data_IF_913806511124
#
_entry.id   IF_913806511124
#
_cell.length_a   1.000
_cell.length_b   1.000
_cell.length_c   1.000
_cell.angle_alpha   90.00
_cell.angle_beta   90.00
_cell.angle_gamma   90.00
#
_symmetry.space_group_name_H-M   'P 1'
#
loop_
_entity.id
_entity.type
_entity.pdbx_description
1 polymer ?
#
# COMPACT_ATOMS: atom_id res chain seq x y z
N UNK A 1 12.36 -7.69 -2.76
CA UNK A 1 13.67 -6.80 -1.52
C UNK A 1 13.70 -8.58 -0.31
N UNK A 2 14.68 -8.25 0.49
CA UNK A 2 14.41 -8.95 1.70
C UNK A 2 14.99 -8.50 3.07
N UNK A 3 14.07 -8.54 4.19
CA UNK A 3 14.08 -7.72 5.40
C UNK A 3 14.69 -8.58 6.36
N UNK A 4 15.56 -8.27 7.37
CA UNK A 4 15.99 -8.69 8.32
C UNK A 4 15.16 -8.36 9.27
N UNK A 5 15.22 -9.99 10.55
CA UNK A 5 13.90 -9.68 11.97
C UNK A 5 14.28 -7.94 12.19
N UNK A 6 13.17 -7.91 12.62
CA UNK A 6 12.87 -6.24 13.03
C UNK A 6 13.10 -4.53 12.20
N UNK A 7 13.80 -4.99 10.74
CA UNK A 7 13.81 -4.43 10.30
C UNK A 7 12.36 -3.46 10.01
N UNK A 8 12.02 -2.17 9.92
CA UNK A 8 11.16 -1.48 9.62
C UNK A 8 11.50 -1.55 7.38
N UNK A 9 9.89 -1.95 7.09
CA UNK A 9 9.92 -1.58 5.62
C UNK A 9 9.42 -0.36 5.19
N UNK A 10 8.14 -0.36 5.95
CA UNK A 10 7.63 1.73 5.64
C UNK A 10 7.07 1.73 7.02
N UNK A 11 7.09 3.17 7.89
CA UNK A 11 6.05 3.42 8.54
C UNK A 11 5.32 4.60 8.64
N UNK A 12 4.39 4.31 9.84
CA UNK A 12 3.29 5.41 9.10
C UNK A 12 3.93 6.86 9.37
N UNK A 13 3.34 7.77 8.52
CA UNK A 13 3.57 9.17 8.56
C UNK A 13 5.25 9.08 6.93
N UNK A 14 5.63 8.37 6.51
CA UNK A 14 6.03 8.02 6.06
C UNK A 14 5.34 7.68 4.44
N UNK A 15 6.02 8.78 3.33
CA UNK A 15 5.49 8.94 1.78
C UNK A 15 6.18 7.21 1.18
N UNK A 16 4.63 6.73 0.33
CA UNK A 16 4.58 5.79 0.05
C UNK A 16 5.36 5.25 -0.61
N UNK A 17 6.68 5.08 -0.99
CA UNK A 17 7.45 4.87 -2.35
C UNK A 17 7.82 4.09 -2.91
N UNK A 18 6.64 2.81 -2.24
CA UNK A 18 6.23 1.41 -2.95
C UNK A 18 5.23 0.52 -2.72
N UNK A 19 4.96 -0.29 -3.66
CA UNK A 19 3.54 -1.00 -3.62
C UNK A 19 4.36 -2.50 -3.21
N UNK A 20 3.97 -2.94 -2.31
CA UNK A 20 4.71 -4.99 -2.20
C UNK A 20 3.56 -5.42 -1.40
N UNK A 21 3.83 -7.18 -1.44
CA UNK A 21 3.08 -8.29 -0.84
C UNK A 21 4.17 -8.74 -0.16
N UNK A 22 4.20 -9.58 0.82
CA UNK A 22 4.59 -10.50 1.12
C UNK A 22 5.05 -11.93 0.85
N UNK A 23 5.43 -11.91 0.37
CA UNK A 23 6.02 -13.83 -0.54
C UNK A 23 6.51 -14.70 -0.17
N UNK A 24 7.33 -14.42 1.39
CA UNK A 24 7.70 -15.35 2.06
C UNK A 24 7.72 -14.53 3.70
N UNK A 25 7.45 -15.58 4.89
CA UNK A 25 8.31 -14.68 6.31
C UNK A 25 6.78 -14.12 6.73
N UNK A 26 6.67 -12.94 7.76
CA UNK A 26 5.63 -12.77 8.70
C UNK A 26 6.18 -10.93 9.20
N UNK A 27 5.32 -10.50 9.05
CA UNK A 27 5.13 -9.25 9.43
C UNK A 27 4.20 -8.11 10.43
N UNK A 28 4.89 -7.56 11.34
CA UNK A 28 3.68 -6.70 12.50
C UNK A 28 3.55 -5.53 11.88
N UNK A 29 2.73 -5.26 11.57
CA UNK A 29 1.74 -3.95 11.23
C UNK A 29 0.76 -2.95 12.40
N UNK A 30 1.24 -1.83 12.42
CA UNK A 30 0.71 -1.01 14.00
C UNK A 30 0.12 0.43 13.02
N UNK A 31 -0.99 1.28 13.05
CA UNK A 31 -1.50 2.12 13.09
C UNK A 31 -1.82 2.45 14.43
N UNK A 32 -1.60 3.41 14.29
CA UNK A 32 -2.41 4.46 15.72
C UNK A 32 -3.80 5.00 15.08
N UNK A 33 -4.01 4.29 16.60
CA UNK A 33 -5.56 4.81 16.36
C UNK A 33 -6.23 6.35 17.32
N UNK A 34 -6.72 7.24 16.39
CA UNK A 34 -6.78 8.47 16.94
C UNK A 34 -8.24 8.68 17.45
N UNK A 35 -8.01 7.60 18.49
CA UNK A 35 -9.59 7.72 19.25
C UNK A 35 -10.33 8.76 20.25
N UNK A 36 -10.96 9.78 19.36
CA UNK A 36 -11.69 10.58 20.66
C UNK A 36 -10.85 11.10 21.74
N UNK A 37 -10.70 12.39 22.15
CA UNK A 37 -11.26 12.65 23.44
C UNK A 37 -10.58 12.75 24.60
N UNK A 38 -9.31 11.87 24.87
CA UNK A 38 -8.79 11.42 26.12
C UNK A 38 -7.46 11.05 25.57
N UNK A 39 -6.22 11.29 24.67
CA UNK A 39 -4.95 11.56 25.07
C UNK A 39 -4.41 10.09 24.51
N UNK A 40 -5.31 8.86 24.93
CA UNK A 40 -4.92 7.08 23.98
C UNK A 40 -4.61 7.23 22.94
N UNK A 41 -3.40 6.68 22.33
CA UNK A 41 -2.85 6.48 21.65
C UNK A 41 -3.19 4.86 21.68
N UNK A 42 -4.54 3.68 20.81
CA UNK A 42 -4.03 2.16 20.68
C UNK A 42 -3.16 2.20 19.52
N UNK A 43 -2.14 1.44 19.65
CA UNK A 43 -1.61 0.72 18.46
C UNK A 43 -2.15 -0.93 18.14
N UNK A 44 -2.63 -0.97 16.95
CA UNK A 44 -3.48 -2.59 16.87
C UNK A 44 -2.09 -3.12 16.19
N UNK A 45 -1.73 -4.44 16.46
CA UNK A 45 -1.10 -5.45 16.08
C UNK A 45 -1.32 -6.38 15.36
N UNK A 46 -1.46 -6.53 14.19
CA UNK A 46 -1.43 -7.61 13.41
C UNK A 46 -0.47 -8.28 12.76
N UNK A 47 -0.22 -10.03 13.01
CA UNK A 47 0.53 -10.44 11.90
C UNK A 47 -0.02 -10.35 10.81
N UNK A 48 0.20 -10.04 9.67
CA UNK A 48 -0.27 -10.41 8.53
C UNK A 48 0.33 -11.42 8.02
N UNK A 49 0.23 -12.74 7.04
CA UNK A 49 0.87 -13.24 6.56
C UNK A 49 0.82 -13.40 5.07
N UNK A 50 1.25 -13.70 4.24
CA UNK A 50 0.89 -13.80 2.53
C UNK A 50 -0.04 -13.44 1.94
N UNK A 51 -0.06 -12.76 0.80
CA UNK A 51 -1.25 -12.55 0.17
C UNK A 51 -2.07 -10.91 0.26
N UNK A 52 -1.71 -10.55 1.20
CA UNK A 52 -2.70 -8.98 1.13
C UNK A 52 -1.37 -7.73 0.91
N UNK A 53 -1.51 -7.52 -0.28
CA UNK A 53 -0.83 -6.20 -1.15
C UNK A 53 -1.22 -4.86 -0.25
N UNK A 54 -0.09 -4.11 -0.14
CA UNK A 54 0.16 -2.77 0.59
C UNK A 54 0.48 -1.85 -0.39
N UNK A 55 -0.22 -0.19 0.04
CA UNK A 55 0.24 0.37 -0.51
C UNK A 55 -0.64 0.65 -2.49
N UNK A 56 -2.05 -0.21 -2.26
CA UNK A 56 -3.00 -0.24 -3.41
C UNK A 56 -2.92 1.75 -4.01
N UNK A 57 -2.80 2.36 -2.81
CA UNK A 57 -3.43 3.65 -3.31
C UNK A 57 -2.21 4.65 -4.60
N UNK A 58 -1.03 3.79 -4.66
CA UNK A 58 -0.22 4.33 -5.30
C UNK A 58 -0.66 4.06 -6.91
N UNK A 59 -2.05 3.29 -7.11
CA UNK A 59 -2.28 2.83 -8.56
C UNK A 59 -3.27 4.03 -8.63
N UNK A 60 -3.99 4.80 -7.88
CA UNK A 60 -4.79 6.12 -7.98
C UNK A 60 -3.66 7.22 -8.11
N UNK A 61 -2.76 7.50 -7.44
CA UNK A 61 -1.46 8.20 -7.30
C UNK A 61 -0.98 8.26 -8.93
N UNK A 62 -0.50 7.14 -9.25
CA UNK A 62 0.07 6.78 -10.44
C UNK A 62 -0.65 7.28 -11.82
N UNK A 63 -2.31 7.38 -11.88
CA UNK A 63 -2.97 7.54 -12.74
C UNK A 63 -2.95 9.02 -13.02
N UNK A 64 -2.53 9.88 -12.00
CA UNK A 64 -3.01 11.16 -12.11
C UNK A 64 -2.48 12.12 -13.03
N UNK A 65 -2.60 12.88 -13.80
CA UNK A 65 -2.00 13.41 -15.03
C UNK A 65 -1.10 14.34 -14.07
N UNK A 66 -0.69 14.38 -12.69
CA UNK A 66 0.14 15.28 -12.35
C UNK A 66 1.22 14.84 -10.98
N UNK A 67 0.75 13.23 -11.16
CA UNK A 67 1.88 12.15 -10.92
C UNK A 67 3.25 12.72 -10.04
N UNK A 68 3.49 13.50 -9.13
CA UNK A 68 5.02 13.69 -8.91
C UNK A 68 5.04 13.18 -7.30
N UNK A 69 6.43 12.88 -7.37
CA UNK A 69 7.16 12.13 -6.49
C UNK A 69 6.87 12.41 -4.90
N UNK A 70 6.46 14.30 -5.02
CA UNK A 70 6.98 14.56 -3.99
C UNK A 70 5.03 15.06 -3.30
N UNK A 71 3.96 14.27 -3.81
CA UNK A 71 3.02 13.70 -3.90
C UNK A 71 2.30 12.54 -3.65
N UNK A 72 3.40 11.55 -3.08
CA UNK A 72 3.10 10.32 -2.94
C UNK A 72 1.67 10.10 -1.67
N UNK A 73 1.45 9.06 -1.64
CA UNK A 73 0.67 9.08 -0.53
C UNK A 73 1.33 9.11 0.44
N UNK A 74 0.78 9.40 1.81
CA UNK A 74 1.02 8.70 2.71
C UNK A 74 0.81 7.11 3.68
N UNK A 75 1.67 6.63 4.11
CA UNK A 75 1.54 5.59 4.88
C UNK A 75 0.51 5.83 6.09
N UNK A 76 -0.55 5.21 6.61
CA UNK A 76 -1.46 5.19 7.34
C UNK A 76 -0.69 4.15 8.75
N UNK A 77 0.26 3.15 8.00
CA UNK A 77 0.52 2.10 8.77
C UNK A 77 2.12 2.07 9.31
N UNK A 78 2.46 1.76 9.84
CA UNK A 78 3.88 0.63 10.72
C UNK A 78 3.74 -0.66 9.76
N UNK A 79 4.56 -1.41 8.91
CA UNK A 79 4.84 -2.25 8.76
C UNK A 79 6.59 -2.71 8.82
N UNK A 80 6.48 -3.61 9.93
CA UNK A 80 7.77 -4.24 10.24
C UNK A 80 7.70 -5.47 10.12
N UNK A 81 9.10 -6.14 9.93
CA UNK A 81 9.74 -7.63 9.49
C UNK A 81 9.80 -8.18 11.20
N UNK A 82 8.96 -9.12 11.26
CA UNK A 82 8.65 -9.99 12.01
C UNK A 82 9.83 -11.43 12.34
N UNK A 83 9.96 -11.65 12.05
CA UNK A 83 11.29 -13.08 10.99
C UNK A 83 11.85 -12.06 10.00
N UNK A 84 12.69 -12.80 9.07
CA UNK A 84 13.51 -12.64 7.58
C UNK A 84 12.11 -12.60 6.92
N UNK A 85 11.51 -11.45 6.24
CA UNK A 85 10.38 -11.39 5.25
C UNK A 85 11.68 -11.43 3.86
N UNK A 86 10.24 -11.89 2.98
CA UNK A 86 10.83 -11.90 1.52
C UNK A 86 9.46 -10.68 1.09
N UNK A 87 9.92 -9.85 0.20
CA UNK A 87 8.92 -9.35 -0.45
C UNK A 87 8.77 -8.70 -1.65
N UNK A 88 8.01 -8.97 -2.63
CA UNK A 88 8.02 -8.57 -3.80
C UNK A 88 7.43 -6.94 -3.64
N UNK A 89 8.44 -5.87 -4.26
CA UNK A 89 7.93 -4.82 -4.29
C UNK A 89 8.15 -3.85 -5.82
N UNK A 90 7.50 -3.18 -5.80
CA UNK A 90 6.84 -2.34 -7.39
C UNK A 90 7.09 -0.92 -6.65
N UNK A 91 8.13 -0.16 -7.26
CA UNK A 91 8.81 0.97 -6.86
C UNK A 91 7.21 2.16 -7.84
N UNK A 92 6.92 3.46 -7.48
CA UNK A 92 6.02 4.52 -7.57
C UNK A 92 6.59 4.82 -8.91
N UNK A 93 8.05 4.88 -9.13
CA UNK A 93 8.49 5.38 -9.90
C UNK A 93 8.47 4.28 -11.40
N UNK A 94 8.36 2.92 -11.56
CA UNK A 94 8.28 2.10 -12.27
C UNK A 94 6.58 1.72 -12.47
N UNK A 95 5.59 1.62 -11.20
CA UNK A 95 4.56 1.89 -11.47
C UNK A 95 3.87 3.18 -12.15
N UNK A 96 4.45 4.00 -12.29
CA UNK A 96 3.85 5.62 -13.15
C UNK A 96 4.40 5.20 -14.40
N UNK A 97 5.44 4.57 -15.09
CA UNK A 97 6.24 4.27 -15.86
C UNK A 97 4.98 2.92 -16.65
N UNK A 98 4.52 2.61 -16.31
CA UNK A 98 3.32 0.49 -16.22
C UNK A 98 2.58 1.21 -16.77
N UNK A 99 1.50 2.58 -15.81
CA UNK A 99 0.51 2.96 -16.19
C UNK A 99 0.71 4.21 -17.16
N UNK A 100 1.72 4.44 -17.57
CA UNK A 100 2.01 5.72 -18.52
C UNK A 100 1.99 4.68 -20.07
N UNK A 101 2.47 3.45 -19.94
CA UNK A 101 2.14 2.79 -20.91
C UNK A 101 1.33 1.76 -21.64
N UNK A 102 -0.01 2.10 -20.37
CA UNK A 102 -0.88 1.32 -20.59
C UNK A 102 -2.07 2.34 -19.89
N UNK A 103 -2.45 3.48 -20.40
CA UNK A 103 -3.37 4.34 -20.22
C UNK A 103 -4.87 3.70 -20.05
N UNK A 104 -5.39 3.09 -21.03
CA UNK A 104 -6.42 2.18 -21.21
C UNK A 104 -7.24 1.16 -19.94
N UNK A 105 -6.08 0.37 -19.48
CA UNK A 105 -6.25 -0.53 -18.41
C UNK A 105 -6.32 0.03 -17.32
N UNK A 106 -5.64 1.15 -16.74
CA UNK A 106 -5.73 1.93 -15.23
C UNK A 106 -7.00 3.13 -15.95
N UNK A 107 -7.86 3.38 -16.43
CA UNK A 107 -8.96 4.42 -17.08
C UNK A 107 -9.87 4.35 -15.67
N UNK A 108 -9.78 4.88 -14.57
CA UNK A 108 -10.79 5.24 -14.02
C UNK A 108 -12.35 5.08 -14.39
N UNK A 109 -12.58 5.17 -15.39
CA UNK A 109 -13.67 5.15 -15.92
C UNK A 109 -14.10 3.62 -16.09
N UNK A 110 -12.74 2.94 -16.96
CA UNK A 110 -13.33 1.57 -17.12
C UNK A 110 -13.56 0.53 -15.61
N UNK A 111 -12.73 1.06 -14.41
CA UNK A 111 -13.07 0.22 -13.03
C UNK A 111 -14.43 0.37 -12.29
N UNK A 112 -14.62 1.90 -13.01
CA UNK A 112 -16.28 2.21 -12.01
C UNK A 112 -17.34 1.73 -13.13
N UNK A 113 -17.14 1.33 -14.55
CA UNK A 113 -17.65 0.30 -15.19
C UNK A 113 -17.78 -1.22 -14.80
N UNK A 114 -16.66 -1.64 -14.41
CA UNK A 114 -16.75 -2.71 -13.83
C UNK A 114 -17.17 -3.45 -12.20
N UNK A 115 -16.98 -2.26 -11.49
CA UNK A 115 -17.53 -2.10 -10.14
C UNK A 115 -19.62 -2.08 -10.58
N UNK A 116 -19.59 -0.98 -11.01
CA UNK A 116 -20.82 -1.18 -11.02
C UNK A 116 -21.86 -2.65 -12.22
N UNK A 117 -21.06 -2.72 -12.65
CA UNK A 117 -21.72 -4.42 -13.31
C UNK A 117 -21.16 -5.25 -12.39
N UNK A 118 -20.86 -5.75 -11.48
CA UNK A 118 -20.69 -5.91 -10.05
C UNK A 118 -21.64 -5.95 -9.28
N UNK A 119 -21.97 -4.87 -8.71
CA UNK A 119 -23.34 -4.32 -8.07
C UNK A 119 -24.81 -5.29 -8.66
N UNK A 120 -24.85 -5.17 -10.04
CA UNK A 120 -25.88 -5.30 -10.66
C UNK A 120 -26.35 -6.80 -10.33
N UNK A 121 -25.39 -7.56 -10.25
CA UNK A 121 -25.29 -9.11 -9.79
C UNK A 121 -25.46 -10.03 -8.45
N UNK A 122 -25.79 -8.97 -7.68
CA UNK A 122 -26.96 -9.85 -6.48
C UNK A 122 -28.20 -8.87 -6.15
#
# INVERSE_FOLDING_TARGET
MIYSKGCYIIREGEPLDMMFFVTRGSVLTYATNNGGSNGSSSTIQLEKETDDLYGKELLTWAEGCSSKLSNLPISIITFKSHNKVEVFALLAINLQRVVSYFPSQFNIGNILNIAVDNEIMN
#
